data_IF_798662443750
#
_entry.id   IF_798662443750
#
_cell.length_a   1.000
_cell.length_b   1.000
_cell.length_c   1.000
_cell.angle_alpha   90.00
_cell.angle_beta   90.00
_cell.angle_gamma   90.00
#
_symmetry.space_group_name_H-M   'P 1'
#
loop_
_entity.id
_entity.type
_entity.pdbx_description
1 polymer ?
#
# COMPACT_ATOMS: atom_id res chain seq x y z
N UNK A 1 -10.03 -2.41 -10.90
CA UNK A 1 -9.69 -2.05 -9.58
C UNK A 1 -9.66 -3.48 -9.01
N UNK A 2 -11.14 -4.38 -8.51
CA UNK A 2 -11.59 -5.46 -8.05
C UNK A 2 -10.20 -6.66 -8.96
N UNK A 3 -9.56 -7.06 -9.72
CA UNK A 3 -8.10 -7.55 -10.17
C UNK A 3 -7.09 -7.33 -8.88
N UNK A 4 -7.08 -5.54 -9.07
CA UNK A 4 -5.59 -5.33 -8.19
C UNK A 4 -5.86 -5.57 -6.60
N UNK A 5 -7.12 -5.46 -6.34
CA UNK A 5 -7.50 -5.98 -4.89
C UNK A 5 -7.57 -7.32 -4.73
N UNK A 6 -7.70 -8.02 -5.89
CA UNK A 6 -7.08 -9.23 -5.36
C UNK A 6 -5.65 -9.39 -5.67
N UNK A 7 -4.91 -9.35 -6.25
CA UNK A 7 -3.39 -9.32 -6.68
C UNK A 7 -2.80 -9.22 -5.16
N UNK A 8 -3.65 -7.79 -4.63
CA UNK A 8 -2.96 -7.71 -3.28
C UNK A 8 -3.14 -8.34 -2.19
N UNK A 9 -4.46 -8.98 -2.21
CA UNK A 9 -4.57 -9.70 -1.21
C UNK A 9 -3.50 -11.05 -0.99
N UNK A 10 -4.04 -12.09 -2.44
CA UNK A 10 -3.52 -13.20 -2.53
C UNK A 10 -1.58 -13.05 -2.77
N UNK A 11 -1.27 -12.02 -2.81
CA UNK A 11 0.62 -11.45 -3.62
C UNK A 11 1.17 -12.75 -4.44
N UNK A 12 0.03 -12.67 -5.40
CA UNK A 12 0.06 -13.45 -6.58
C UNK A 12 1.13 -12.77 -7.89
N UNK A 13 1.62 -13.44 -9.17
CA UNK A 13 1.74 -12.84 -9.81
C UNK A 13 0.73 -12.40 -10.45
N UNK A 14 1.10 -10.31 -10.90
CA UNK A 14 0.47 -9.88 -12.00
C UNK A 14 0.33 -10.08 -13.28
N UNK A 15 -0.81 -9.71 -14.11
CA UNK A 15 -0.40 -9.99 -15.62
C UNK A 15 0.33 -9.04 -16.73
N UNK A 16 0.44 -7.89 -15.14
CA UNK A 16 1.14 -6.42 -15.33
C UNK A 16 2.58 -6.59 -15.15
N UNK A 17 3.01 -7.46 -15.43
CA UNK A 17 4.90 -7.69 -15.14
C UNK A 17 5.63 -7.66 -16.24
N UNK A 18 6.04 -6.48 -16.76
CA UNK A 18 6.36 -6.62 -18.40
C UNK A 18 7.96 -6.25 -18.20
N UNK A 19 8.20 -5.25 -17.54
CA UNK A 19 9.43 -4.77 -16.71
C UNK A 19 9.33 -4.04 -16.13
N UNK A 20 11.21 -3.81 -15.35
CA UNK A 20 11.44 -3.28 -13.86
C UNK A 20 10.87 -1.68 -14.14
N UNK A 21 10.50 -1.04 -14.98
CA UNK A 21 9.92 0.16 -14.98
C UNK A 21 8.65 -0.23 -15.29
N UNK A 22 7.73 -1.21 -15.97
CA UNK A 22 6.16 -1.39 -16.07
C UNK A 22 5.86 -2.60 -15.28
N UNK A 23 5.70 -2.43 -14.01
CA UNK A 23 5.32 -3.50 -13.33
C UNK A 23 4.29 -3.02 -11.99
N UNK A 24 3.08 -3.63 -12.05
CA UNK A 24 1.91 -3.74 -11.30
C UNK A 24 2.35 -3.93 -9.69
N UNK A 25 2.89 -5.16 -10.13
CA UNK A 25 3.55 -6.36 -9.08
C UNK A 25 4.58 -4.98 -8.01
N UNK A 26 5.53 -4.61 -8.23
CA UNK A 26 5.89 -3.69 -7.53
C UNK A 26 5.38 -2.55 -7.24
N UNK A 27 4.52 -2.05 -7.62
CA UNK A 27 3.68 -0.88 -7.41
C UNK A 27 2.83 -1.74 -6.40
N UNK A 28 1.79 -2.47 -6.70
CA UNK A 28 1.19 -3.26 -5.76
C UNK A 28 1.76 -3.38 -3.98
N UNK A 29 3.13 -3.83 -4.05
CA UNK A 29 3.67 -4.71 -2.89
C UNK A 29 4.64 -3.67 -2.43
N UNK A 30 4.50 -2.39 -2.89
CA UNK A 30 5.52 -1.05 -2.61
C UNK A 30 4.91 -0.60 -0.88
N UNK A 31 5.41 0.41 -0.50
CA UNK A 31 5.37 1.10 1.05
C UNK A 31 3.52 1.84 0.41
N UNK A 32 3.42 2.47 -0.33
CA UNK A 32 2.28 3.41 -0.85
C UNK A 32 1.10 2.81 -1.17
N UNK A 33 0.96 1.31 -1.41
CA UNK A 33 0.23 0.19 -1.96
C UNK A 33 -1.05 0.77 -0.63
N UNK A 34 -0.76 0.72 0.57
CA UNK A 34 -1.70 0.62 1.61
C UNK A 34 -2.05 2.08 2.29
N UNK A 35 -3.13 2.52 2.82
CA UNK A 35 -3.41 3.44 3.70
C UNK A 35 -3.57 3.09 5.27
N UNK A 36 -3.55 3.58 6.16
CA UNK A 36 -4.05 2.77 7.77
C UNK A 36 -4.14 1.57 7.45
N UNK A 37 -2.90 0.60 6.97
CA UNK A 37 -3.59 -1.00 6.64
C UNK A 37 -4.68 -1.30 5.66
N UNK A 38 -5.61 -0.31 4.89
CA UNK A 38 -6.38 -0.92 3.58
C UNK A 38 -5.29 -0.75 2.60
N UNK A 39 -5.37 -1.56 1.43
CA UNK A 39 -5.21 -1.04 0.10
C UNK A 39 -5.62 -0.57 -0.47
N UNK A 40 -4.98 0.16 -0.84
CA UNK A 40 -5.47 1.58 -2.20
C UNK A 40 -6.33 1.15 -2.89
N UNK A 41 -6.08 -0.32 -3.75
CA UNK A 41 -7.35 -0.88 -4.58
C UNK A 41 -7.84 -0.94 -3.99
N UNK A 42 -8.80 -1.38 -2.87
CA UNK A 42 -10.01 -1.36 -2.44
C UNK A 42 -10.99 -0.26 -2.44
N UNK A 43 -10.02 1.16 -1.94
CA UNK A 43 -10.41 2.19 -1.86
C UNK A 43 -10.88 2.65 -3.44
N UNK A 44 -10.59 2.47 -4.28
CA UNK A 44 -10.35 2.65 -5.45
C UNK A 44 -11.49 1.59 -6.17
N UNK A 45 -11.85 0.31 -5.63
CA UNK A 45 -12.35 -0.02 -5.67
C UNK A 45 -14.12 0.28 -5.36
N UNK A 46 -14.42 1.08 -4.40
CA UNK A 46 -15.55 1.58 -3.53
C UNK A 46 -15.76 2.58 -4.53
N UNK A 47 -14.58 3.33 -4.57
CA UNK A 47 -14.90 4.90 -5.63
C UNK A 47 -16.01 4.59 -6.44
N UNK A 48 -15.20 3.17 -7.54
CA UNK A 48 -16.17 3.03 -9.01
C UNK A 48 -17.26 2.63 -8.86
N UNK A 49 -17.69 1.16 -7.21
CA UNK A 49 -18.64 0.87 -6.97
C UNK A 49 -19.53 1.88 -6.81
N UNK A 50 -18.92 3.22 -5.98
CA UNK A 50 -19.80 4.32 -5.59
C UNK A 50 -20.68 5.06 -6.78
N UNK A 51 -19.77 5.44 -7.98
CA UNK A 51 -19.79 6.01 -9.09
C UNK A 51 -20.99 5.07 -9.57
N UNK A 52 -21.23 4.02 -10.08
CA UNK A 52 -21.71 3.04 -11.10
C UNK A 52 -23.36 3.28 -10.41
N UNK A 53 -23.05 2.76 -9.05
CA UNK A 53 -24.57 2.88 -7.85
C UNK A 53 -25.04 4.41 -8.57
N UNK A 54 -24.84 5.78 -8.20
CA UNK A 54 -25.12 6.70 -8.23
C UNK A 54 -25.42 6.85 -10.12
N UNK A 55 -24.81 6.21 -10.57
CA UNK A 55 -24.95 6.74 -12.53
C UNK A 55 -26.42 5.56 -12.77
N UNK A 56 -26.72 4.48 -11.91
CA UNK A 56 -28.05 3.54 -12.31
C UNK A 56 -28.92 4.02 -11.07
N UNK A 57 -28.79 4.18 -10.31
CA UNK A 57 -30.16 4.43 -9.17
C UNK A 57 -30.51 5.55 -8.83
N UNK A 58 -29.43 6.55 -8.84
CA UNK A 58 -30.10 7.56 -8.33
C UNK A 58 -30.49 8.79 -9.49
N UNK A 59 -31.46 9.65 -9.02
CA UNK A 59 -32.36 10.59 -9.75
C UNK A 59 -30.64 12.11 -10.17
N UNK A 60 -30.81 11.41 -12.04
CA UNK A 60 -29.89 12.29 -13.10
C UNK A 60 -29.38 13.39 -12.22
N UNK A 61 -30.08 14.34 -11.85
CA UNK A 61 -29.77 15.57 -11.46
C UNK A 61 -28.97 15.91 -10.51
N UNK A 62 -28.96 14.90 -9.65
CA UNK A 62 -28.10 14.89 -8.00
C UNK A 62 -27.73 14.25 -8.21
N UNK A 63 -27.00 12.78 -9.21
CA UNK A 63 -26.28 11.77 -9.61
C UNK A 63 -25.16 12.47 -9.90
N UNK A 64 -25.57 13.33 -11.46
CA UNK A 64 -24.11 13.96 -12.02
C UNK A 64 -23.55 14.95 -11.16
N UNK A 65 -23.87 15.40 -10.25
CA UNK A 65 -23.17 16.58 -9.55
C UNK A 65 -22.47 15.99 -8.69
N UNK A 66 -23.14 15.44 -7.82
CA UNK A 66 -22.18 13.88 -6.48
C UNK A 66 -21.10 13.43 -7.30
N UNK A 67 -21.16 12.79 -8.39
CA UNK A 67 -20.45 11.97 -9.12
C UNK A 67 -19.32 13.25 -9.38
N UNK A 68 -19.68 14.13 -10.50
CA UNK A 68 -18.96 15.15 -9.95
C UNK A 68 -17.92 15.68 -8.74
N UNK A 69 -18.02 15.97 -7.96
CA UNK A 69 -17.56 16.62 -6.78
C UNK A 69 -17.10 15.14 -6.12
N UNK A 70 -17.71 13.93 -6.11
CA UNK A 70 -16.90 12.60 -5.23
C UNK A 70 -15.85 12.78 -6.34
N UNK A 71 -15.80 12.71 -8.04
CA UNK A 71 -14.41 12.56 -8.40
C UNK A 71 -13.77 13.30 -8.55
N UNK A 72 -14.00 14.94 -8.16
CA UNK A 72 -13.22 16.01 -8.24
C UNK A 72 -12.55 15.97 -6.70
N UNK A 73 -13.01 15.08 -5.61
CA UNK A 73 -12.45 14.36 -4.31
C UNK A 73 -11.24 13.36 -4.60
N UNK A 74 -11.48 12.66 -5.21
CA UNK A 74 -10.62 11.36 -5.10
C UNK A 74 -9.70 11.27 -6.52
N UNK A 75 -9.66 12.33 -7.45
CA UNK A 75 -8.50 12.42 -8.45
C UNK A 75 -7.67 13.19 -7.73
N UNK A 76 -7.36 14.18 -6.53
CA UNK A 76 -6.10 14.38 -6.26
C UNK A 76 -5.04 12.95 -5.59
N UNK A 77 -5.78 12.27 -4.55
CA UNK A 77 -4.98 11.70 -3.97
C UNK A 77 -4.31 10.65 -5.09
N UNK A 78 -5.14 10.17 -6.41
CA UNK A 78 -4.95 8.99 -7.26
C UNK A 78 -3.47 10.04 -7.61
N UNK A 79 -3.54 10.75 -7.94
CA UNK A 79 -2.21 12.20 -8.68
C UNK A 79 -1.16 11.79 -7.92
N UNK A 80 -1.12 12.06 -6.55
CA UNK A 80 -0.21 11.66 -5.63
C UNK A 80 0.32 10.82 -5.79
N UNK A 81 -0.71 9.22 -6.14
CA UNK A 81 -0.16 8.08 -6.27
C UNK A 81 0.61 8.22 -7.59
N UNK A 82 0.52 8.55 -8.80
CA UNK A 82 0.84 8.72 -10.09
C UNK A 82 2.55 9.30 -9.64
N UNK A 83 2.64 10.52 -9.10
CA UNK A 83 3.56 11.45 -8.49
C UNK A 83 4.77 10.24 -7.80
N UNK A 84 3.98 9.41 -7.08
CA UNK A 84 5.00 8.37 -6.15
C UNK A 84 5.63 7.26 -6.77
N UNK A 85 4.85 6.74 -7.79
CA UNK A 85 4.49 5.88 -8.66
C UNK A 85 6.56 6.18 -9.71
N UNK A 86 6.35 7.13 -10.07
CA UNK A 86 7.48 7.44 -11.32
C UNK A 86 8.55 8.40 -10.22
N UNK A 87 8.24 9.15 -9.21
CA UNK A 87 9.48 9.28 -8.22
C UNK A 87 10.17 8.79 -7.49
N UNK A 88 9.34 8.19 -6.47
CA UNK A 88 9.72 7.42 -5.24
C UNK A 88 9.51 5.68 -6.09
N UNK A 89 8.90 5.19 -6.53
CA UNK A 89 8.85 4.18 -6.68
C UNK A 89 9.77 3.50 -7.97
N UNK A 90 9.75 4.48 -9.25
CA UNK A 90 10.16 4.49 -10.42
C UNK A 90 9.74 3.54 -11.03
N UNK A 91 8.66 2.58 -11.23
CA UNK A 91 8.02 1.82 -11.34
C UNK A 91 6.22 1.93 -12.00
N UNK A 92 5.49 1.79 -13.27
CA UNK A 92 4.26 2.51 -13.76
C UNK A 92 3.46 1.24 -13.89
N UNK A 93 2.04 1.11 -12.85
CA UNK A 93 1.18 0.23 -12.85
C UNK A 93 0.06 0.83 -13.90
N UNK A 94 0.03 -0.05 -15.26
CA UNK A 94 -0.73 0.52 -16.06
C UNK A 94 -2.14 0.18 -16.09
N UNK A 95 -2.66 -0.83 -14.90
CA UNK A 95 -4.44 -0.80 -13.90
C UNK A 95 -4.22 0.37 -13.16
N UNK A 96 -3.24 0.98 -12.60
CA UNK A 96 -3.74 2.05 -12.28
C UNK A 96 -3.62 3.37 -12.65
N UNK A 97 -2.70 3.71 -13.79
CA UNK A 97 -2.83 4.18 -14.80
C UNK A 97 -4.11 4.39 -15.73
N UNK A 98 -4.20 3.04 -16.47
CA UNK A 98 -6.09 3.11 -17.17
C UNK A 98 -7.14 3.71 -16.36
N UNK A 99 -7.00 3.23 -15.07
CA UNK A 99 -8.00 3.78 -14.12
C UNK A 99 -7.81 5.37 -13.67
N UNK A 100 -7.12 5.87 -13.88
CA UNK A 100 -6.66 7.29 -13.09
C UNK A 100 -7.49 8.41 -14.98
N UNK A 101 -7.21 7.46 -16.13
CA UNK A 101 -7.86 7.98 -17.35
C UNK A 101 -8.87 7.87 -17.46
N UNK A 102 -10.11 6.60 -16.44
CA UNK A 102 -11.27 6.25 -16.54
C UNK A 102 -11.58 7.59 -15.09
N UNK A 103 -11.25 8.01 -14.51
CA UNK A 103 -11.67 9.03 -13.22
C UNK A 103 -11.74 10.43 -14.02
N UNK A 104 -10.61 10.58 -15.10
CA UNK A 104 -10.73 11.82 -15.87
C UNK A 104 -11.41 12.01 -16.65
N UNK A 105 -11.68 11.02 -17.70
CA UNK A 105 -12.97 10.98 -18.33
C UNK A 105 -14.51 11.09 -17.72
N UNK A 106 -14.55 10.29 -16.20
CA UNK A 106 -15.77 10.59 -15.63
C UNK A 106 -16.03 12.11 -15.02
N UNK A 107 -14.99 12.82 -14.60
CA UNK A 107 -14.85 14.13 -14.27
C UNK A 107 -14.70 15.32 -15.21
N UNK A 108 -14.40 15.06 -16.51
CA UNK A 108 -14.91 15.91 -17.85
C UNK A 108 -16.46 15.25 -18.44
N UNK A 109 -17.18 14.58 -18.32
CA UNK A 109 -18.40 14.32 -18.98
C UNK A 109 -19.51 14.97 -17.73
N UNK A 110 -18.88 14.42 -16.54
CA UNK A 110 -19.97 15.43 -15.24
C UNK A 110 -19.44 16.39 -15.22
N UNK A 111 -18.44 17.26 -15.37
CA UNK A 111 -18.48 18.90 -15.53
C UNK A 111 -19.22 19.18 -16.64
N UNK A 112 -19.04 18.73 -18.06
CA UNK A 112 -19.77 19.41 -19.20
C UNK A 112 -21.17 19.27 -18.90
N UNK A 113 -21.64 18.23 -18.60
CA UNK A 113 -23.32 17.52 -18.32
C UNK A 113 -23.87 18.76 -16.99
N UNK A 114 -22.98 18.89 -16.00
CA UNK A 114 -23.33 20.12 -14.90
C UNK A 114 -23.67 21.25 -15.43
N UNK A 115 -22.26 21.98 -16.10
CA UNK A 115 -22.65 23.18 -16.69
C UNK A 115 -23.53 23.22 -17.97
N UNK A 116 -23.96 22.41 -18.57
CA UNK A 116 -25.61 22.54 -19.49
C UNK A 116 -26.23 22.33 -18.53
N UNK A 117 -26.13 22.11 -17.61
CA UNK A 117 -27.53 21.67 -16.19
C UNK A 117 -27.49 23.18 -15.86
N UNK A 118 -26.70 24.49 -15.79
CA UNK A 118 -27.07 25.76 -15.43
C UNK A 118 -26.79 26.04 -14.18
N UNK A 119 -25.66 24.69 -13.52
CA UNK A 119 -26.44 24.76 -12.31
C UNK A 119 -24.63 26.04 -11.46
N UNK A 120 -25.48 26.97 -11.02
CA UNK A 120 -24.52 28.00 -10.43
C UNK A 120 -23.91 27.80 -9.19
N UNK A 121 -24.54 26.77 -8.44
CA UNK A 121 -24.14 26.46 -7.18
C UNK A 121 -22.60 25.32 -7.21
N UNK A 122 -22.39 25.48 -8.68
CA UNK A 122 -21.05 23.90 -8.07
C UNK A 122 -20.06 24.71 -8.93
N UNK A 123 -19.50 25.35 -8.85
CA UNK A 123 -18.28 26.41 -8.86
C UNK A 123 -17.89 26.90 -7.34
N UNK A 124 -19.05 27.29 -6.44
CA UNK A 124 -18.72 27.51 -5.06
C UNK A 124 -18.74 26.17 -4.16
N UNK A 125 -19.13 25.32 -4.47
CA UNK A 125 -18.79 23.86 -3.85
C UNK A 125 -17.41 23.19 -4.40
N UNK A 126 -16.85 23.59 -5.46
CA UNK A 126 -15.70 23.14 -6.09
C UNK A 126 -14.35 23.10 -5.66
N UNK A 127 -13.99 25.08 -5.14
CA UNK A 127 -13.57 25.01 -3.88
C UNK A 127 -12.81 24.27 -2.87
N UNK A 128 -14.05 24.09 -2.12
CA UNK A 128 -13.87 23.11 -0.64
C UNK A 128 -13.05 21.69 -1.02
N UNK A 129 -13.80 21.49 -2.22
CA UNK A 129 -13.74 19.68 -2.39
C UNK A 129 -12.47 19.56 -2.65
N UNK A 130 -11.39 20.44 -3.85
CA UNK A 130 -10.34 20.79 -4.34
C UNK A 130 -9.73 20.91 -3.11
N UNK A 131 -9.57 21.85 -2.01
CA UNK A 131 -8.73 22.02 -1.04
C UNK A 131 -8.91 20.86 0.37
N UNK A 132 -9.61 19.94 0.04
CA UNK A 132 -10.26 18.42 0.93
C UNK A 132 -9.82 17.31 0.24
N UNK A 133 -9.49 17.33 -1.38
CA UNK A 133 -9.06 16.35 -2.42
C UNK A 133 -7.19 16.66 -1.92
N UNK A 134 -7.23 18.04 -1.77
CA UNK A 134 -5.36 18.09 -1.79
C UNK A 134 -5.10 17.59 -0.47
N UNK A 135 -5.55 17.94 0.71
CA UNK A 135 -5.32 17.60 2.29
C UNK A 135 -5.66 15.69 2.21
N UNK A 136 -6.69 15.35 1.57
CA UNK A 136 -6.62 14.20 1.41
C UNK A 136 -5.30 13.61 1.09
N UNK A 137 -5.16 14.13 -0.53
CA UNK A 137 -3.53 13.68 -0.71
C UNK A 137 -2.34 13.33 0.40
N UNK A 138 -2.37 14.82 0.89
CA UNK A 138 -1.16 14.95 2.10
C UNK A 138 -1.17 14.30 3.19
N UNK A 139 -2.30 13.78 3.46
CA UNK A 139 -3.10 12.95 5.02
C UNK A 139 -2.23 11.65 4.24
N UNK A 140 -2.32 11.22 3.00
CA UNK A 140 -2.39 9.60 2.87
C UNK A 140 -0.58 9.52 2.31
N UNK A 141 -0.09 10.60 1.81
CA UNK A 141 1.84 10.75 2.22
C UNK A 141 1.78 10.44 3.66
N UNK A 142 1.71 11.56 4.76
CA UNK A 142 1.85 10.88 5.59
C UNK A 142 1.84 9.89 6.39
N UNK A 143 0.54 9.34 5.95
CA UNK A 143 0.16 7.93 6.99
C UNK A 143 1.13 6.99 6.33
N UNK A 144 1.76 6.94 5.33
CA UNK A 144 2.39 6.18 4.09
C UNK A 144 3.94 6.34 4.34
N UNK A 145 4.28 7.45 5.02
CA UNK A 145 6.03 8.04 4.65
C UNK A 145 6.07 7.92 6.58
N UNK A 146 5.25 8.32 7.43
CA UNK A 146 5.40 8.60 8.45
C UNK A 146 5.87 6.95 9.27
N UNK A 147 5.08 5.96 8.63
CA UNK A 147 6.07 4.99 9.11
C UNK A 147 7.53 4.66 9.36
N UNK A 148 8.13 5.52 8.45
CA UNK A 148 9.59 5.35 7.85
C UNK A 148 10.17 5.74 9.38
N UNK A 149 11.15 4.88 9.93
CA UNK A 149 12.11 5.42 10.81
C UNK A 149 12.70 5.85 10.69
N UNK A 150 13.20 7.22 11.24
CA UNK A 150 14.73 7.82 11.31
C UNK A 150 15.80 7.51 12.18
N UNK A 151 15.18 6.54 13.21
CA UNK A 151 15.86 6.62 14.28
C UNK A 151 16.26 5.18 13.80
N UNK A 152 17.91 5.21 14.64
CA UNK A 152 19.04 4.19 14.59
C UNK A 152 18.67 2.41 15.40
N UNK A 153 18.05 1.56 14.74
CA UNK A 153 17.76 0.57 15.16
C UNK A 153 18.84 -0.40 15.39
N UNK A 154 20.22 -0.26 15.23
CA UNK A 154 21.17 -0.90 14.86
C UNK A 154 21.07 -2.14 16.32
N UNK A 155 21.23 -1.50 17.51
CA UNK A 155 21.51 -2.02 18.88
C UNK A 155 20.26 -3.34 18.82
N UNK A 156 19.44 -2.44 18.53
CA UNK A 156 18.13 -3.45 18.56
C UNK A 156 18.12 -4.69 17.61
N UNK A 157 18.51 -4.76 16.23
CA UNK A 157 18.89 -5.25 15.37
C UNK A 157 20.12 -6.01 15.47
N UNK A 158 20.92 -5.98 16.17
CA UNK A 158 21.88 -6.89 16.28
C UNK A 158 21.84 -7.91 17.86
N UNK A 159 20.75 -7.71 18.71
CA UNK A 159 20.35 -7.77 19.85
C UNK A 159 19.42 -9.28 19.51
N UNK A 160 18.48 -8.76 18.22
CA UNK A 160 17.56 -9.87 17.69
C UNK A 160 18.48 -10.51 16.91
N UNK A 161 19.23 -10.23 15.93
CA UNK A 161 20.26 -11.39 15.33
C UNK A 161 20.75 -12.24 16.38
N UNK A 162 21.41 -11.73 17.91
CA UNK A 162 22.21 -12.38 18.57
C UNK A 162 21.17 -13.59 19.07
N UNK A 163 19.98 -13.05 19.46
CA UNK A 163 18.62 -13.84 20.11
C UNK A 163 18.55 -14.77 19.40
N UNK A 164 18.84 -14.98 18.19
CA UNK A 164 18.35 -15.79 17.06
C UNK A 164 17.45 -15.69 15.90
N UNK A 165 16.22 -14.68 16.22
CA UNK A 165 15.54 -13.91 15.72
C UNK A 165 15.79 -14.33 14.16
N UNK A 166 15.13 -14.97 13.67
CA UNK A 166 15.28 -14.80 11.98
C UNK A 166 13.78 -14.41 11.66
N UNK A 167 13.84 -13.38 10.39
CA UNK A 167 12.66 -12.73 9.48
C UNK A 167 12.58 -13.10 8.90
N UNK A 168 11.07 -13.97 8.34
CA UNK A 168 10.36 -14.87 6.91
C UNK A 168 10.07 -13.49 6.23
N UNK A 169 10.70 -13.24 5.26
CA UNK A 169 9.92 -12.12 4.26
C UNK A 169 9.64 -12.59 3.14
N UNK A 170 8.75 -11.31 1.96
CA UNK A 170 9.05 -11.98 0.36
C UNK A 170 8.88 -10.58 -0.06
N UNK A 171 9.13 -10.76 -1.48
CA UNK A 171 9.63 -9.51 -2.09
C UNK A 171 8.30 -8.92 -2.50
N UNK A 172 6.85 -9.53 -1.87
CA UNK A 172 5.89 -9.67 -2.66
C UNK A 172 5.13 -9.15 -1.52
N UNK A 173 5.52 -8.56 -0.45
CA UNK A 173 4.77 -8.53 1.05
C UNK A 173 4.96 -7.32 1.26
N UNK A 174 3.88 -6.53 0.70
CA UNK A 174 3.60 -4.42 1.01
C UNK A 174 3.56 -4.63 2.65
N UNK A 175 3.33 -5.62 3.59
CA UNK A 175 3.26 -5.26 5.00
C UNK A 175 4.64 -5.64 5.43
N UNK A 176 5.74 -6.27 4.91
CA UNK A 176 7.08 -6.29 4.94
C UNK A 176 7.69 -5.55 4.33
N UNK A 177 7.70 -4.49 3.45
CA UNK A 177 7.83 -3.38 3.31
C UNK A 177 7.33 -2.28 4.50
N UNK A 178 6.51 -2.22 4.85
CA UNK A 178 6.09 -1.64 6.26
C UNK A 178 6.99 -2.15 7.67
N UNK A 179 7.38 -3.22 7.54
CA UNK A 179 7.83 -3.57 9.06
C UNK A 179 9.59 -3.13 8.55
N UNK A 180 9.90 -3.46 7.41
CA UNK A 180 11.31 -2.96 7.08
C UNK A 180 11.86 -1.21 7.32
N UNK A 181 10.17 -0.35 6.82
CA UNK A 181 10.23 0.67 6.90
C UNK A 181 10.42 1.28 8.76
N UNK A 182 9.82 0.51 9.49
CA UNK A 182 10.04 1.03 10.93
C UNK A 182 10.83 0.73 11.77
N UNK A 183 11.93 -0.24 11.19
CA UNK A 183 13.19 -0.34 11.35
C UNK A 183 14.20 0.21 10.93
N UNK A 184 14.00 0.83 9.86
CA UNK A 184 14.72 2.45 9.21
C UNK A 184 15.82 1.22 8.42
N UNK A 185 16.80 2.17 7.97
CA UNK A 185 18.00 1.54 7.33
C UNK A 185 18.88 0.17 8.23
N UNK A 186 18.28 -0.04 9.46
CA UNK A 186 18.73 -0.96 10.34
C UNK A 186 18.32 -2.30 10.00
N UNK A 187 16.99 -2.45 9.23
CA UNK A 187 16.64 -3.62 9.04
C UNK A 187 17.58 -4.53 8.06
N UNK A 188 18.41 -3.48 6.69
CA UNK A 188 19.20 -4.64 5.91
C UNK A 188 20.24 -5.31 6.91
N UNK A 189 20.30 -5.13 8.45
CA UNK A 189 21.23 -6.36 8.67
C UNK A 189 20.62 -7.34 9.38
N UNK A 190 19.09 -7.04 9.80
CA UNK A 190 18.38 -8.03 10.27
C UNK A 190 18.59 -9.53 9.63
N UNK A 191 18.74 -10.75 10.64
CA UNK A 191 18.95 -12.15 9.86
C UNK A 191 17.78 -12.47 8.94
N UNK A 192 17.22 -12.13 7.87
CA UNK A 192 16.38 -12.55 7.24
C UNK A 192 16.33 -13.73 6.25
N UNK A 193 15.07 -14.65 5.87
CA UNK A 193 15.14 -15.37 4.42
C UNK A 193 13.43 -14.79 3.66
N UNK A 194 14.04 -14.61 2.48
CA UNK A 194 13.19 -14.77 1.28
C UNK A 194 12.76 -15.91 0.78
N UNK A 195 11.10 -15.74 1.25
CA UNK A 195 10.46 -16.82 1.24
C UNK A 195 9.88 -16.77 -0.72
N UNK A 196 10.20 -15.41 -1.00
CA UNK A 196 9.23 -15.83 -2.80
C UNK A 196 10.76 -16.09 -3.28
N UNK A 197 10.54 -16.93 -4.81
CA UNK A 197 11.73 -17.31 -5.49
C UNK A 197 12.67 -16.45 -6.29
N UNK A 198 11.94 -15.17 -6.65
CA UNK A 198 11.81 -14.12 -7.50
C UNK A 198 12.23 -12.85 -6.32
N UNK A 199 12.80 -13.02 -5.54
CA UNK A 199 13.45 -12.39 -4.27
C UNK A 199 14.52 -12.37 -4.65
N UNK A 200 15.61 -11.52 -3.70
CA UNK A 200 17.33 -11.69 -4.05
C UNK A 200 17.36 -13.10 -2.81
N UNK A 201 18.34 -13.34 -2.88
CA UNK A 201 18.63 -15.23 -2.91
C UNK A 201 17.68 -15.98 -1.91
N UNK A 202 16.67 -15.94 -2.32
CA UNK A 202 15.33 -16.82 -1.98
C UNK A 202 15.48 -18.29 -1.54
N UNK A 203 15.15 -18.58 -0.62
CA UNK A 203 14.81 -20.00 -0.03
C UNK A 203 13.65 -20.49 0.17
N UNK A 204 12.62 -20.59 -0.48
CA UNK A 204 11.24 -20.74 -0.40
C UNK A 204 10.81 -22.38 0.56
N UNK A 205 12.15 -23.08 0.23
CA UNK A 205 12.20 -24.57 0.40
C UNK A 205 11.96 -24.57 1.86
N UNK A 206 13.27 -23.77 2.56
CA UNK A 206 12.86 -23.63 4.08
C UNK A 206 12.10 -22.88 4.61
N UNK A 207 11.06 -22.05 3.65
CA UNK A 207 9.88 -21.26 4.31
C UNK A 207 8.72 -22.19 4.19
N UNK A 208 8.82 -23.23 3.62
CA UNK A 208 7.78 -24.49 3.66
C UNK A 208 7.89 -25.37 4.56
N UNK A 209 9.28 -25.44 4.44
CA UNK A 209 9.55 -26.60 6.13
C UNK A 209 9.39 -26.11 7.16
N UNK A 210 9.54 -24.66 7.13
CA UNK A 210 9.48 -24.06 8.75
C UNK A 210 7.71 -23.57 8.84
N UNK A 211 6.68 -24.05 7.74
CA UNK A 211 5.04 -23.78 7.83
C UNK A 211 4.92 -22.50 7.68
N UNK A 212 5.21 -21.63 7.45
CA UNK A 212 5.48 -20.14 7.28
C UNK A 212 4.51 -19.86 5.74
N UNK A 213 3.33 -19.70 6.58
CA UNK A 213 1.59 -19.52 5.81
C UNK A 213 1.45 -17.81 5.52
N UNK A 214 2.62 -17.08 5.90
CA UNK A 214 2.21 -15.56 6.52
C UNK A 214 3.75 -14.71 6.31
N UNK A 215 3.45 -13.72 5.63
CA UNK A 215 4.92 -12.63 5.77
C UNK A 215 3.81 -11.10 6.10
N UNK A 216 5.06 -10.57 7.25
CA UNK A 216 6.20 -10.76 7.58
C UNK A 216 6.17 -11.98 8.75
N UNK A 217 6.87 -13.26 9.32
CA UNK A 217 7.22 -13.75 10.27
C UNK A 217 8.08 -13.79 10.96
N UNK A 218 8.48 -13.49 12.18
CA UNK A 218 9.32 -13.42 13.00
C UNK A 218 9.47 -15.47 13.69
N UNK A 219 10.44 -15.93 13.43
CA UNK A 219 10.87 -17.09 14.36
C UNK A 219 12.01 -17.30 14.87
N UNK A 220 12.01 -17.49 16.35
CA UNK A 220 13.30 -18.07 17.12
C UNK A 220 13.06 -19.84 17.26
N UNK A 221 14.57 -20.26 16.82
CA UNK A 221 14.66 -21.62 16.98
C UNK A 221 15.99 -21.87 18.17
N UNK A 222 15.60 -23.19 18.81
CA UNK A 222 16.82 -23.44 19.77
C UNK A 222 16.86 -24.94 19.50
N UNK A 223 17.95 -25.63 18.76
CA UNK A 223 18.35 -26.94 18.53
C UNK A 223 17.59 -27.42 17.26
N UNK A 224 16.85 -27.07 16.86
CA UNK A 224 15.82 -27.24 15.66
C UNK A 224 14.35 -27.27 16.07
N UNK A 225 14.32 -26.87 17.56
CA UNK A 225 12.76 -26.54 18.05
C UNK A 225 12.42 -25.33 17.76
N UNK A 226 11.29 -25.05 17.53
CA UNK A 226 10.68 -23.42 17.25
C UNK A 226 9.81 -23.21 19.24
N UNK A 227 10.53 -22.32 19.11
CA UNK A 227 10.12 -21.59 20.52
C UNK A 227 9.12 -20.50 20.37
N UNK A 228 9.25 -19.36 19.25
CA UNK A 228 8.54 -18.59 19.35
C UNK A 228 8.40 -18.01 18.37
N UNK A 229 7.43 -17.92 17.74
CA UNK A 229 6.41 -17.07 16.46
C UNK A 229 5.79 -15.84 16.33
N UNK A 230 6.26 -14.90 15.97
CA UNK A 230 5.26 -13.57 15.71
C UNK A 230 4.83 -13.58 13.92
N UNK A 231 3.92 -13.83 14.04
CA UNK A 231 3.48 -13.38 12.43
C UNK A 231 2.47 -11.75 12.58
N UNK A 232 2.63 -10.97 11.19
CA UNK A 232 2.32 -9.91 10.80
C UNK A 232 3.18 -8.91 11.36
N UNK A 233 2.82 -7.65 11.44
CA UNK A 233 3.44 -6.47 11.24
C UNK A 233 3.43 -6.13 12.81
N UNK A 234 4.79 -6.26 13.43
CA UNK A 234 5.25 -6.12 14.58
C UNK A 234 5.82 -4.29 15.21
N UNK A 235 4.96 -3.91 15.87
CA UNK A 235 5.64 -2.57 16.63
C UNK A 235 7.01 -2.87 17.10
N UNK A 236 7.82 -1.98 16.93
CA UNK A 236 9.01 -2.20 17.65
C UNK A 236 8.99 -2.06 19.24
N UNK A 237 8.64 -2.29 19.97
CA UNK A 237 8.27 -2.05 21.28
C UNK A 237 8.12 -3.71 21.41
N UNK A 238 7.16 -4.52 20.46
CA UNK A 238 5.99 -5.60 20.69
C UNK A 238 7.83 -6.85 20.17
N UNK A 239 8.23 -6.25 19.21
CA UNK A 239 9.33 -6.84 18.36
C UNK A 239 10.63 -6.87 19.41
N UNK A 240 10.98 -6.08 20.02
CA UNK A 240 11.88 -5.64 21.46
C UNK A 240 11.46 -6.72 22.67
N UNK A 241 10.58 -6.39 23.00
CA UNK A 241 9.70 -7.25 23.65
C UNK A 241 9.82 -9.19 23.61
N UNK A 242 9.10 -9.29 22.37
CA UNK A 242 9.33 -10.35 21.79
C UNK A 242 10.52 -11.29 22.00
N UNK A 243 12.15 -10.55 22.33
CA UNK A 243 13.32 -11.27 21.89
C UNK A 243 13.49 -11.12 23.39
N UNK A 244 13.52 -10.36 23.94
CA UNK A 244 13.83 -9.67 25.47
C UNK A 244 15.03 -8.63 25.12
N UNK A 245 14.59 -7.90 24.11
CA UNK A 245 16.19 -6.85 23.74
C UNK A 245 15.59 -5.43 24.22
N UNK A 246 16.38 -4.80 24.35
CA UNK A 246 16.29 -3.21 24.68
C UNK A 246 16.01 -2.30 23.59
N UNK A 247 15.32 -1.24 23.90
CA UNK A 247 14.91 -0.45 22.45
C UNK A 247 16.01 1.24 22.92
N UNK A 248 16.85 1.29 22.02
CA UNK A 248 17.98 2.49 22.16
C UNK A 248 17.10 3.70 22.16
N UNK A 249 17.47 4.40 23.01
CA UNK A 249 16.56 5.73 23.71
C UNK A 249 16.16 6.49 22.65
#
# INVERSE_FOLDING_TARGET
MVYLTYVSFTQNQSFCDISKEVSCDIVVNSLYSKVFGVPVSVLGLFYFVTVLFLALLSKKEKAIKTIFLLTLLSIFPSLYLTFTEIFFIKSICLLCETSKVLMGGILAVSFAATKFSGEKNIFRLSAPVIVAGIAVAGIMYFSQTGVVSKKDYSELVQCLNEKGVVYYKSVRCSTCRRQEALLGSSYARLNSVECHPEGENPNPELCLAKKISKTPTFLVEQEGLELKRAEGLQQIKDLASFAGCKIPE
#
